data_IF_577769639348
#
_entry.id   IF_577769639348
#
_cell.length_a   1.000
_cell.length_b   1.000
_cell.length_c   1.000
_cell.angle_alpha   90.00
_cell.angle_beta   90.00
_cell.angle_gamma   90.00
#
_symmetry.space_group_name_H-M   'P 1'
#
loop_
_entity.id
_entity.type
_entity.pdbx_description
1 polymer ?
#
# COMPACT_ATOMS: atom_id res chain seq x y z
N UNK A 1 -43.78 78.11 -24.67
CA UNK A 1 -42.70 77.40 -25.13
C UNK A 1 -42.67 76.05 -24.79
N UNK A 2 -42.76 75.17 -25.35
CA UNK A 2 -42.25 73.59 -24.97
C UNK A 2 -41.38 73.31 -25.26
N UNK A 3 -40.53 73.16 -24.24
CA UNK A 3 -39.26 72.63 -24.56
C UNK A 3 -39.28 71.32 -24.73
N UNK A 4 -38.80 70.24 -26.24
CA UNK A 4 -38.79 68.65 -25.92
C UNK A 4 -37.67 68.81 -26.09
N UNK A 5 -37.15 67.87 -24.71
CA UNK A 5 -35.80 67.38 -24.64
C UNK A 5 -35.89 65.81 -25.62
N UNK A 6 -34.79 65.86 -26.02
CA UNK A 6 -34.64 64.64 -27.11
C UNK A 6 -34.38 64.03 -26.42
N UNK A 7 -34.96 62.50 -26.51
CA UNK A 7 -34.80 61.22 -25.77
C UNK A 7 -33.65 60.53 -25.68
N UNK A 8 -32.81 60.82 -26.51
CA UNK A 8 -31.33 60.15 -26.82
C UNK A 8 -30.43 61.41 -25.52
N UNK A 9 -30.67 62.11 -25.01
CA UNK A 9 -29.91 63.00 -24.21
C UNK A 9 -30.34 62.57 -22.82
N UNK A 10 -31.39 61.52 -22.71
CA UNK A 10 -31.97 60.59 -21.36
C UNK A 10 -31.34 59.45 -21.35
N UNK A 11 -31.51 58.56 -22.62
CA UNK A 11 -30.98 57.26 -22.83
C UNK A 11 -29.66 57.05 -22.89
N UNK A 12 -29.00 57.78 -23.56
CA UNK A 12 -27.64 57.61 -23.75
C UNK A 12 -26.84 57.38 -22.02
N UNK A 13 -27.13 58.10 -20.67
CA UNK A 13 -26.55 58.17 -19.43
C UNK A 13 -27.24 56.57 -18.83
N UNK A 14 -28.35 56.00 -19.62
CA UNK A 14 -28.66 55.10 -18.84
C UNK A 14 -28.08 53.98 -19.28
N UNK A 15 -27.85 53.41 -20.82
CA UNK A 15 -27.09 52.58 -21.13
C UNK A 15 -25.21 52.99 -21.36
N UNK A 16 -24.95 53.81 -20.52
CA UNK A 16 -23.70 53.71 -20.23
C UNK A 16 -23.46 52.96 -18.82
N UNK A 17 -24.54 53.08 -18.18
CA UNK A 17 -24.65 53.05 -16.59
C UNK A 17 -24.59 51.64 -16.46
N UNK A 18 -25.48 50.67 -17.89
CA UNK A 18 -26.23 49.28 -17.97
C UNK A 18 -24.43 48.59 -18.00
N UNK A 19 -23.88 49.12 -19.18
CA UNK A 19 -22.59 49.01 -19.62
C UNK A 19 -21.44 48.75 -18.69
N UNK A 20 -21.22 49.55 -17.81
CA UNK A 20 -20.40 49.57 -16.67
C UNK A 20 -20.72 48.76 -15.74
N UNK A 21 -21.58 48.94 -15.19
CA UNK A 21 -22.07 47.77 -14.58
C UNK A 21 -22.11 46.18 -14.95
N UNK A 22 -22.60 45.23 -16.27
CA UNK A 22 -22.15 44.60 -17.26
C UNK A 22 -20.28 44.11 -16.64
N UNK A 23 -19.86 45.20 -17.14
CA UNK A 23 -18.18 45.22 -17.33
C UNK A 23 -17.92 45.08 -15.97
N UNK A 24 -18.29 45.72 -14.84
CA UNK A 24 -18.08 45.08 -13.73
C UNK A 24 -18.35 43.85 -12.91
N UNK A 25 -19.52 43.68 -13.18
CA UNK A 25 -20.14 41.98 -13.04
C UNK A 25 -19.27 41.13 -13.81
N UNK A 26 -18.99 41.04 -14.81
CA UNK A 26 -17.64 40.25 -15.42
C UNK A 26 -16.61 40.06 -15.09
N UNK A 27 -16.00 41.74 -14.67
CA UNK A 27 -14.57 41.48 -14.35
C UNK A 27 -14.61 40.56 -12.54
N UNK A 28 -15.86 40.61 -11.92
CA UNK A 28 -16.08 39.83 -10.64
C UNK A 28 -16.08 38.95 -10.79
N UNK A 29 -16.86 38.46 -11.26
CA UNK A 29 -16.57 37.00 -12.19
C UNK A 29 -15.36 36.20 -12.40
N UNK A 30 -14.66 37.10 -13.13
CA UNK A 30 -13.07 37.08 -13.39
C UNK A 30 -12.51 36.04 -12.55
N UNK A 31 -12.47 37.52 -11.34
CA UNK A 31 -11.70 37.37 -10.01
C UNK A 31 -11.99 36.43 -9.38
N UNK A 32 -13.53 35.59 -9.15
CA UNK A 32 -13.84 35.14 -8.64
C UNK A 32 -13.90 33.48 -8.97
N UNK A 33 -13.61 33.40 -10.39
CA UNK A 33 -12.78 32.30 -10.51
C UNK A 33 -11.67 31.39 -10.43
N UNK A 34 -10.95 33.20 -10.75
CA UNK A 34 -9.50 32.46 -10.17
C UNK A 34 -9.40 32.30 -8.82
N UNK A 35 -9.89 33.01 -7.88
CA UNK A 35 -9.51 32.61 -6.70
C UNK A 35 -10.07 30.99 -6.38
N UNK A 36 -10.84 30.82 -6.81
CA UNK A 36 -12.11 29.44 -6.65
C UNK A 36 -11.08 28.09 -7.04
N UNK A 37 -10.24 28.51 -8.11
CA UNK A 37 -9.15 27.34 -9.09
C UNK A 37 -8.06 27.83 -8.01
N UNK A 38 -7.71 28.75 -7.77
CA UNK A 38 -6.45 28.99 -6.37
C UNK A 38 -6.68 27.90 -5.45
N UNK A 39 -7.57 28.58 -4.51
CA UNK A 39 -7.97 27.31 -3.62
C UNK A 39 -8.28 26.11 -3.74
N UNK A 40 -9.28 25.59 -4.86
CA UNK A 40 -9.51 24.38 -4.92
C UNK A 40 -8.47 23.59 -5.36
N UNK A 41 -6.98 23.93 -6.20
CA UNK A 41 -5.62 23.90 -6.35
C UNK A 41 -5.20 23.33 -4.97
N UNK A 42 -5.02 24.40 -4.19
CA UNK A 42 -4.15 24.07 -2.70
C UNK A 42 -4.79 22.89 -1.83
N UNK A 43 -6.03 23.20 -1.40
CA UNK A 43 -7.03 22.43 -0.64
C UNK A 43 -7.25 21.22 -1.17
N UNK A 44 -7.49 20.59 -2.24
CA UNK A 44 -8.30 19.80 -3.23
C UNK A 44 -7.61 18.84 -3.70
N UNK A 45 -6.97 19.45 -4.49
CA UNK A 45 -6.09 18.66 -5.98
C UNK A 45 -4.97 18.02 -5.44
N UNK A 46 -3.92 19.26 -4.95
CA UNK A 46 -2.66 18.59 -4.49
C UNK A 46 -2.77 17.84 -3.43
N UNK A 47 -3.62 17.56 -2.35
CA UNK A 47 -3.63 16.76 -0.90
C UNK A 47 -3.92 15.29 -2.24
N UNK A 48 -4.78 15.28 -3.03
CA UNK A 48 -5.76 14.09 -3.50
C UNK A 48 -4.63 13.50 -4.67
N UNK A 49 -3.52 14.68 -4.93
CA UNK A 49 -2.39 13.93 -5.69
C UNK A 49 -0.79 13.49 -5.00
N UNK A 50 -1.12 13.68 -4.08
CA UNK A 50 -0.11 13.32 -2.85
C UNK A 50 -0.96 12.18 -2.55
N UNK A 51 -1.69 11.65 -2.39
CA UNK A 51 -2.09 10.35 -2.32
C UNK A 51 -2.16 9.34 -3.06
N UNK A 52 -2.40 9.95 -4.71
CA UNK A 52 -2.49 9.17 -5.58
C UNK A 52 -0.64 8.58 -5.67
N UNK A 53 0.29 9.36 -5.48
CA UNK A 53 1.21 8.86 -5.87
C UNK A 53 2.47 8.13 -4.79
N UNK A 54 1.57 8.21 -3.34
CA UNK A 54 2.01 7.50 -2.45
C UNK A 54 1.26 5.63 -2.92
N UNK A 55 -0.12 5.86 -3.71
CA UNK A 55 -0.84 4.75 -3.43
C UNK A 55 0.09 4.16 -5.16
N UNK A 56 0.79 4.71 -5.79
CA UNK A 56 1.43 4.28 -7.27
C UNK A 56 2.56 3.57 -6.79
N UNK A 57 3.17 4.26 -5.54
CA UNK A 57 4.54 4.05 -4.92
C UNK A 57 4.03 2.46 -4.06
N UNK A 58 2.92 2.38 -3.42
CA UNK A 58 2.51 1.03 -3.01
C UNK A 58 2.34 0.24 -4.08
N UNK A 59 1.81 0.64 -5.24
CA UNK A 59 2.05 -0.74 -6.10
C UNK A 59 3.51 -1.30 -6.74
N UNK A 60 4.28 -0.47 -6.61
CA UNK A 60 5.74 -0.41 -6.86
C UNK A 60 6.56 -1.33 -6.02
N UNK A 61 5.87 -1.82 -4.62
CA UNK A 61 6.72 -2.44 -3.68
C UNK A 61 6.81 -1.79 -2.25
N UNK A 62 6.98 0.23 -2.88
CA UNK A 62 7.53 0.55 -1.94
C UNK A 62 6.56 0.92 -0.60
N UNK A 63 6.49 0.21 0.40
CA UNK A 63 5.38 0.29 1.73
C UNK A 63 5.62 1.07 2.72
N UNK A 64 6.88 1.44 2.95
CA UNK A 64 7.28 2.81 3.62
C UNK A 64 7.17 4.40 3.44
N UNK A 65 5.84 4.47 2.48
CA UNK A 65 5.81 5.62 2.06
C UNK A 65 4.42 6.02 2.64
N UNK A 66 4.42 7.83 3.44
CA UNK A 66 2.71 7.72 3.97
C UNK A 66 2.95 8.83 3.34
N UNK A 67 1.90 9.36 3.39
CA UNK A 67 1.00 10.13 3.16
C UNK A 67 1.00 12.07 4.24
N UNK A 68 1.75 12.87 3.88
CA UNK A 68 1.75 13.96 4.47
C UNK A 68 0.16 14.56 5.37
N UNK A 69 -0.12 14.21 6.31
CA UNK A 69 -1.39 15.02 6.68
C UNK A 69 -1.40 16.22 7.24
N UNK A 70 -1.72 17.19 5.87
CA UNK A 70 -1.82 18.63 6.31
C UNK A 70 -3.32 19.08 6.75
N UNK A 71 -3.87 18.74 6.72
CA UNK A 71 -5.51 19.31 6.81
C UNK A 71 -6.05 18.39 7.54
N UNK A 72 -7.43 19.10 8.32
CA UNK A 72 -8.62 18.34 9.35
C UNK A 72 -9.63 18.47 8.83
N UNK A 73 -9.40 18.18 7.61
CA UNK A 73 -10.79 18.04 7.06
C UNK A 73 -11.29 16.57 6.52
N UNK A 74 -12.29 16.45 5.81
CA UNK A 74 -12.57 15.21 4.64
C UNK A 74 -10.94 14.34 4.41
N UNK A 75 -10.25 15.08 3.66
CA UNK A 75 -9.11 14.77 2.78
C UNK A 75 -7.95 14.77 3.92
N UNK A 76 -7.86 15.17 5.41
CA UNK A 76 -7.37 14.57 6.52
C UNK A 76 -7.14 13.36 6.48
N UNK A 77 -8.75 13.17 7.07
CA UNK A 77 -9.20 11.87 7.60
C UNK A 77 -8.91 10.45 6.44
N UNK A 78 -9.32 10.84 5.07
CA UNK A 78 -9.05 9.51 4.22
C UNK A 78 -7.07 9.26 4.45
N UNK A 79 -6.23 10.87 4.05
CA UNK A 79 -4.96 10.96 4.35
C UNK A 79 -4.67 9.72 5.28
N UNK A 80 -5.11 9.71 6.59
CA UNK A 80 -4.99 9.12 8.17
C UNK A 80 -5.51 7.58 8.14
N UNK A 81 -6.20 7.42 7.42
CA UNK A 81 -7.27 5.98 6.99
C UNK A 81 -6.58 5.24 5.78
N UNK A 82 -5.43 6.15 4.91
CA UNK A 82 -4.80 5.58 3.72
C UNK A 82 -3.37 5.12 4.60
N UNK A 83 -3.02 5.75 5.35
CA UNK A 83 -1.95 5.76 6.50
C UNK A 83 -1.90 4.37 7.37
N UNK A 84 -3.30 4.09 7.87
CA UNK A 84 -3.37 3.26 8.67
C UNK A 84 -3.44 1.85 7.90
N UNK A 85 -3.93 2.09 6.43
CA UNK A 85 -4.00 0.52 5.67
C UNK A 85 -2.51 0.81 5.09
N UNK A 86 -1.81 1.45 4.82
CA UNK A 86 -0.23 1.31 4.74
C UNK A 86 0.39 0.99 5.71
N UNK A 87 0.58 1.17 6.79
CA UNK A 87 0.82 0.51 7.92
C UNK A 87 0.04 -0.97 8.26
N UNK A 88 -0.75 -1.48 8.15
CA UNK A 88 -1.05 -2.85 7.69
C UNK A 88 -0.54 -3.96 6.96
N UNK A 89 -0.29 -2.95 5.44
CA UNK A 89 0.52 -3.56 4.65
C UNK A 89 2.00 -3.96 4.67
N UNK A 90 2.17 -2.64 5.06
CA UNK A 90 3.94 -3.17 5.53
C UNK A 90 3.99 -3.83 6.27
N UNK A 91 3.33 -4.41 7.62
CA UNK A 91 3.57 -5.05 8.71
C UNK A 91 3.33 -6.44 8.20
N UNK A 92 2.28 -6.76 7.23
CA UNK A 92 1.90 -7.94 6.27
C UNK A 92 3.19 -8.46 5.57
N UNK A 93 3.66 -7.07 4.82
CA UNK A 93 4.91 -7.54 3.92
C UNK A 93 6.21 -7.83 4.69
N UNK A 94 6.07 -7.67 6.05
CA UNK A 94 7.69 -7.45 6.74
C UNK A 94 7.27 -8.95 7.90
N UNK A 95 5.85 -9.56 8.27
CA UNK A 95 6.03 -10.56 8.84
C UNK A 95 6.05 -11.96 7.27
N UNK A 96 5.81 -11.58 6.73
CA UNK A 96 5.62 -12.31 4.79
C UNK A 96 7.56 -12.55 4.82
N UNK A 97 7.98 -11.75 4.88
CA UNK A 97 9.46 -11.51 4.43
C UNK A 97 9.87 -12.45 5.50
N UNK A 98 9.56 -12.37 6.97
CA UNK A 98 10.56 -12.75 8.13
C UNK A 98 10.11 -14.51 7.42
N UNK A 99 8.95 -14.44 7.43
CA UNK A 99 8.29 -16.02 7.57
C UNK A 99 9.13 -16.88 6.59
N UNK A 100 9.46 -16.17 4.96
CA UNK A 100 9.90 -16.65 4.42
C UNK A 100 11.74 -17.24 4.60
N UNK A 101 12.41 -15.76 5.44
CA UNK A 101 13.56 -15.83 5.56
C UNK A 101 14.04 -17.24 6.77
N UNK A 102 13.13 -17.23 7.78
CA UNK A 102 12.89 -18.17 8.77
C UNK A 102 12.85 -19.71 8.20
N UNK A 103 12.01 -19.63 7.42
CA UNK A 103 11.58 -21.07 6.21
C UNK A 103 13.07 -21.41 5.83
N UNK A 104 13.77 -20.62 5.62
CA UNK A 104 14.89 -21.00 4.76
C UNK A 104 15.97 -21.04 5.54
N UNK A 105 15.83 -20.44 6.27
CA UNK A 105 17.13 -21.34 7.15
C UNK A 105 17.08 -22.30 8.04
N UNK A 106 15.57 -22.83 8.93
CA UNK A 106 14.84 -24.20 9.05
C UNK A 106 15.46 -25.12 7.91
N UNK A 107 15.65 -24.83 6.78
CA UNK A 107 15.28 -25.75 5.62
C UNK A 107 16.70 -25.84 5.39
N UNK A 108 17.53 -24.83 5.52
CA UNK A 108 19.25 -24.87 4.81
C UNK A 108 20.31 -26.16 5.80
N UNK A 109 19.50 -25.58 7.44
CA UNK A 109 20.70 -26.75 8.40
C UNK A 109 20.44 -28.17 7.99
N UNK A 110 19.16 -28.76 8.44
CA UNK A 110 18.92 -30.23 7.95
C UNK A 110 19.79 -30.20 6.66
N UNK A 111 19.32 -29.76 5.51
CA UNK A 111 20.03 -30.31 4.08
C UNK A 111 21.62 -30.41 4.07
N UNK A 112 22.20 -29.39 4.61
CA UNK A 112 23.54 -29.37 4.73
C UNK A 112 24.25 -30.62 5.98
N UNK A 113 23.22 -30.50 6.76
CA UNK A 113 24.09 -31.74 8.12
C UNK A 113 23.88 -33.18 6.78
N UNK A 114 22.75 -33.00 6.76
CA UNK A 114 22.80 -34.63 5.35
C UNK A 114 23.72 -35.03 4.45
N UNK A 115 23.88 -33.22 3.60
CA UNK A 115 24.63 -33.37 2.63
C UNK A 115 26.45 -33.84 3.08
N UNK A 116 26.39 -33.29 3.92
CA UNK A 116 27.81 -33.50 5.06
C UNK A 116 27.69 -35.03 5.44
N UNK A 117 26.94 -35.34 6.03
CA UNK A 117 26.92 -37.04 6.65
C UNK A 117 27.40 -37.84 4.91
N UNK A 118 26.57 -37.58 4.14
CA UNK A 118 26.58 -38.14 2.52
C UNK A 118 28.18 -38.03 2.07
N UNK A 119 28.71 -37.14 1.96
CA UNK A 119 29.81 -36.59 1.62
C UNK A 119 30.91 -37.10 2.44
N UNK A 120 30.92 -37.21 3.46
CA UNK A 120 31.77 -38.15 4.73
C UNK A 120 31.68 -39.32 4.71
N UNK A 121 30.52 -40.50 3.94
CA UNK A 121 30.66 -41.88 4.09
C UNK A 121 30.84 -41.44 2.09
N UNK A 122 30.90 -40.82 1.39
CA UNK A 122 31.37 -41.25 -0.10
C UNK A 122 32.46 -41.08 0.06
N UNK A 123 33.47 -39.85 0.89
CA UNK A 123 34.97 -40.06 0.72
C UNK A 123 35.63 -40.78 1.50
N UNK A 124 35.00 -41.87 2.31
CA UNK A 124 35.83 -42.76 3.45
C UNK A 124 36.61 -42.45 4.65
N UNK A 125 36.15 -40.86 4.77
CA UNK A 125 36.92 -39.88 6.05
C UNK A 125 35.54 -40.77 7.06
N UNK A 126 34.52 -41.49 6.99
CA UNK A 126 33.78 -41.80 7.99
C UNK A 126 34.25 -43.65 8.32
N UNK A 127 34.47 -44.12 9.65
CA UNK A 127 34.87 -45.73 9.71
C UNK A 127 33.70 -46.43 8.96
N UNK A 128 33.73 -48.02 8.43
CA UNK A 128 32.82 -48.38 7.74
C UNK A 128 31.85 -49.02 9.12
N UNK A 129 32.54 -49.49 10.03
CA UNK A 129 31.64 -49.38 11.49
C UNK A 129 30.62 -48.49 11.48
N UNK A 130 30.81 -47.13 11.22
CA UNK A 130 29.68 -46.28 12.06
C UNK A 130 28.89 -45.78 10.57
N UNK A 131 29.78 -45.92 9.23
CA UNK A 131 28.87 -45.38 8.39
C UNK A 131 27.23 -45.32 8.77
N UNK A 132 26.84 -46.86 9.62
CA UNK A 132 25.08 -47.27 9.67
C UNK A 132 24.68 -45.72 10.55
N UNK A 133 25.35 -45.70 11.75
CA UNK A 133 24.98 -44.37 12.92
C UNK A 133 24.69 -43.10 11.85
N UNK A 134 25.68 -42.88 11.14
CA UNK A 134 25.74 -41.83 10.62
C UNK A 134 24.53 -41.38 9.06
N UNK A 135 24.14 -42.66 8.81
CA UNK A 135 23.21 -42.54 8.12
C UNK A 135 21.96 -42.46 8.62
N UNK A 136 21.25 -43.25 9.58
CA UNK A 136 20.73 -43.65 10.38
C UNK A 136 20.10 -41.79 10.80
N UNK A 137 21.71 -41.31 11.11
CA UNK A 137 21.51 -39.74 12.02
C UNK A 137 20.03 -38.71 10.43
N UNK A 138 21.23 -39.24 9.10
CA UNK A 138 20.93 -38.49 8.29
C UNK A 138 19.00 -38.98 8.00
N UNK A 139 18.88 -39.99 8.30
CA UNK A 139 17.32 -40.01 8.48
C UNK A 139 16.62 -39.26 8.71
N UNK A 140 17.21 -39.42 10.17
CA UNK A 140 15.98 -38.36 11.05
C UNK A 140 16.23 -37.32 10.61
N UNK A 141 17.02 -36.59 10.31
CA UNK A 141 17.27 -35.14 9.44
C UNK A 141 16.49 -35.19 8.20
N UNK A 142 15.96 -36.07 7.73
CA UNK A 142 15.16 -35.83 6.58
C UNK A 142 14.24 -36.05 7.33
N UNK A 143 13.55 -36.77 7.87
CA UNK A 143 11.53 -37.04 8.57
C UNK A 143 11.67 -36.12 9.50
N UNK A 144 12.59 -35.12 9.86
CA UNK A 144 12.49 -34.08 10.39
C UNK A 144 12.21 -32.52 9.10
N UNK A 145 12.69 -32.90 8.23
CA UNK A 145 12.45 -32.14 7.26
C UNK A 145 11.54 -32.30 6.71
N UNK A 146 10.94 -33.65 6.57
CA UNK A 146 9.26 -33.86 6.21
C UNK A 146 8.02 -33.39 6.84
N UNK A 147 8.59 -33.69 8.34
CA UNK A 147 7.57 -32.86 9.38
C UNK A 147 7.81 -31.44 9.34
N UNK A 148 8.58 -30.68 9.18
CA UNK A 148 8.35 -29.39 8.55
C UNK A 148 7.77 -29.03 7.15
N UNK A 149 7.70 -29.56 6.41
CA UNK A 149 7.42 -29.03 4.70
C UNK A 149 5.83 -29.49 4.92
N UNK A 150 5.43 -30.54 5.83
CA UNK A 150 3.81 -31.09 6.14
C UNK A 150 3.79 -29.29 7.03
N UNK A 151 3.49 -29.41 8.29
CA UNK A 151 3.59 -27.93 8.86
C UNK A 151 3.36 -26.59 7.91
N UNK A 152 4.23 -26.65 6.85
CA UNK A 152 3.66 -25.49 6.20
C UNK A 152 3.04 -25.63 5.17
N UNK A 153 2.47 -26.89 4.64
CA UNK A 153 1.57 -26.78 4.02
C UNK A 153 -0.18 -27.06 4.74
N UNK A 154 -0.12 -27.52 5.73
CA UNK A 154 -1.43 -27.36 6.77
C UNK A 154 -1.23 -25.98 7.12
N UNK A 155 0.01 -25.55 7.41
CA UNK A 155 -0.39 -23.47 7.45
C UNK A 155 -1.01 -23.42 6.49
N UNK A 156 -0.53 -23.77 5.17
CA UNK A 156 -0.72 -22.50 3.82
C UNK A 156 -2.03 -22.80 3.56
N UNK A 157 -2.59 -24.54 4.17
CA UNK A 157 -4.33 -24.94 3.84
C UNK A 157 -5.20 -24.04 4.73
N UNK A 158 -4.49 -23.60 5.91
CA UNK A 158 -5.43 -22.75 6.78
C UNK A 158 -5.63 -21.52 6.57
N UNK A 159 -4.57 -20.88 5.96
CA UNK A 159 -4.22 -19.38 5.63
C UNK A 159 -5.36 -19.13 4.25
N UNK A 160 -5.66 -20.21 3.36
CA UNK A 160 -6.30 -20.51 2.24
C UNK A 160 -7.80 -20.67 2.29
N UNK A 161 -7.90 -20.54 3.90
CA UNK A 161 -9.43 -21.18 4.25
C UNK A 161 -10.04 -22.49 4.03
N UNK A 162 -9.39 -22.93 3.63
CA UNK A 162 -9.42 -24.91 3.27
C UNK A 162 -9.86 -25.64 4.38
N UNK A 163 -9.32 -25.08 5.31
CA UNK A 163 -9.58 -26.42 6.57
C UNK A 163 -10.69 -26.00 7.79
N UNK A 164 -11.82 -26.89 7.24
CA UNK A 164 -13.03 -27.05 7.70
C UNK A 164 -12.67 -27.33 9.31
N UNK A 165 -12.80 -26.53 10.14
CA UNK A 165 -12.79 -27.30 11.90
C UNK A 165 -14.15 -27.32 12.15
N UNK A 166 -13.63 -29.47 12.04
CA UNK A 166 -15.15 -29.57 13.06
C UNK A 166 -14.90 -29.39 14.69
N UNK A 167 -15.47 -28.49 15.35
CA UNK A 167 -15.35 -28.79 16.63
C UNK A 167 -16.53 -29.86 17.57
N UNK A 168 -15.90 -30.90 17.53
CA UNK A 168 -16.58 -31.95 18.45
C UNK A 168 -17.13 -30.97 19.85
N UNK A 169 -17.83 -31.14 20.12
CA UNK A 169 -18.04 -31.00 21.86
C UNK A 169 -18.02 -31.71 22.22
N UNK A 170 -16.87 -32.39 23.59
CA UNK A 170 -16.66 -33.43 24.11
C UNK A 170 -17.40 -33.29 25.27
#
# INVERSE_FOLDING_TARGET
IVYVIPQETINRPIDDMYNIIWISVVIAIIILFILFYFISKKFIIEPLESINNVAKDFSNGYFEKRVSIKNNDEIGDLAKTFNNMADSIEEAENNRREFISNISHELRSPITSIKGFITAILDGIIPKEKEKDYLNIANDEIMRLTRLVNDLLDLSAMQAGKVQFNFMKI
#
